data_IF_525167115592
#
_entry.id   IF_525167115592
#
_cell.length_a   1.000
_cell.length_b   1.000
_cell.length_c   1.000
_cell.angle_alpha   90.00
_cell.angle_beta   90.00
_cell.angle_gamma   90.00
#
_symmetry.space_group_name_H-M   'P 1'
#
loop_
_entity.id
_entity.type
_entity.pdbx_description
1 polymer ?
#
# COMPACT_ATOMS: atom_id res chain seq x y z
N UNK A 1 61.92 -41.55 10.49
CA UNK A 1 62.79 -40.43 10.89
C UNK A 1 61.92 -39.63 11.20
N UNK A 2 61.36 -38.89 12.08
CA UNK A 2 61.79 -38.13 12.91
C UNK A 2 62.44 -36.82 12.26
N UNK A 3 62.15 -35.95 12.80
CA UNK A 3 61.93 -34.62 13.52
C UNK A 3 61.12 -33.35 12.81
N UNK A 4 60.89 -32.06 13.45
CA UNK A 4 60.84 -32.00 15.15
C UNK A 4 59.95 -30.30 14.47
N UNK A 5 59.50 -30.21 15.70
CA UNK A 5 58.38 -29.08 15.75
C UNK A 5 58.93 -27.16 15.85
N UNK A 6 58.22 -26.45 15.36
CA UNK A 6 58.10 -25.26 16.26
C UNK A 6 56.46 -25.00 16.01
N UNK A 7 55.51 -24.36 17.18
CA UNK A 7 54.67 -23.62 17.20
C UNK A 7 54.72 -21.87 17.39
N UNK A 8 54.29 -20.91 17.23
CA UNK A 8 53.53 -19.91 17.68
C UNK A 8 52.05 -19.34 17.05
N UNK A 9 51.32 -20.09 18.30
CA UNK A 9 49.76 -19.32 18.23
C UNK A 9 49.90 -17.69 18.17
N UNK A 10 49.09 -16.71 17.89
CA UNK A 10 49.08 -15.42 18.16
C UNK A 10 47.50 -15.15 17.86
N UNK A 11 46.39 -15.06 19.04
CA UNK A 11 45.40 -15.12 19.88
C UNK A 11 45.13 -13.51 19.42
N UNK A 12 44.37 -12.84 18.59
CA UNK A 12 43.82 -11.11 18.58
C UNK A 12 42.53 -11.47 18.70
N UNK A 13 42.36 -11.64 19.71
CA UNK A 13 41.03 -11.69 20.10
C UNK A 13 40.48 -10.04 20.07
N UNK A 14 39.41 -9.79 19.14
CA UNK A 14 38.81 -8.20 19.23
C UNK A 14 37.70 -8.62 19.86
N UNK A 15 37.20 -8.20 20.87
CA UNK A 15 35.93 -8.23 21.67
C UNK A 15 34.77 -7.31 21.18
N UNK A 16 33.55 -7.88 20.94
CA UNK A 16 32.66 -7.19 20.28
C UNK A 16 32.02 -6.15 21.50
N UNK A 17 32.14 -4.56 21.55
CA UNK A 17 31.50 -4.40 22.87
C UNK A 17 30.05 -4.05 22.35
N UNK A 18 29.16 -4.21 23.25
CA UNK A 18 27.57 -3.93 23.51
C UNK A 18 27.57 -2.32 23.86
N UNK A 19 27.35 -1.28 22.79
CA UNK A 19 27.26 0.23 23.07
C UNK A 19 25.65 -0.18 23.67
N UNK A 20 25.99 -0.38 25.13
CA UNK A 20 24.86 0.56 26.25
C UNK A 20 24.82 2.07 26.15
N UNK A 21 24.01 2.64 25.21
CA UNK A 21 23.34 3.74 25.36
C UNK A 21 22.19 3.66 26.82
N UNK A 22 23.21 4.70 27.65
CA UNK A 22 22.61 5.31 29.20
C UNK A 22 21.36 6.14 28.87
N UNK A 23 20.19 5.91 28.67
CA UNK A 23 18.77 6.68 28.49
C UNK A 23 19.16 7.38 30.07
N UNK A 24 19.33 8.61 30.02
CA UNK A 24 19.11 9.60 31.26
C UNK A 24 17.31 9.33 31.71
N UNK A 25 17.20 9.70 32.77
CA UNK A 25 15.65 9.42 32.93
C UNK A 25 15.55 10.92 34.05
N UNK A 26 14.44 11.77 32.80
CA UNK A 26 14.07 13.01 33.22
C UNK A 26 12.44 12.86 32.79
N UNK A 27 11.98 12.77 33.75
CA UNK A 27 10.68 13.71 33.67
C UNK A 27 9.56 12.83 32.74
N UNK A 28 8.41 12.51 33.20
CA UNK A 28 6.95 11.75 32.55
C UNK A 28 6.17 13.42 31.92
N UNK A 29 6.56 13.16 30.57
CA UNK A 29 5.62 14.29 29.68
C UNK A 29 4.12 13.07 29.63
N UNK A 30 2.74 13.42 29.67
CA UNK A 30 1.66 13.04 29.76
C UNK A 30 1.44 13.16 28.00
N UNK A 31 0.07 11.91 27.81
CA UNK A 31 -0.16 11.44 26.52
C UNK A 31 -0.39 12.51 25.22
N UNK A 32 0.44 13.59 24.71
CA UNK A 32 0.43 14.15 23.43
C UNK A 32 0.74 13.58 22.16
N UNK A 33 -0.28 13.03 21.61
CA UNK A 33 -0.12 12.03 20.29
C UNK A 33 0.39 13.12 19.38
N UNK A 34 1.44 13.14 18.75
CA UNK A 34 2.08 14.00 17.90
C UNK A 34 3.32 13.68 17.97
N UNK A 35 3.80 12.34 17.34
CA UNK A 35 4.66 12.12 17.24
C UNK A 35 4.64 10.28 16.54
N UNK A 36 3.97 10.66 15.14
CA UNK A 36 4.48 9.56 14.67
C UNK A 36 4.26 9.65 12.85
N UNK A 37 4.89 10.73 12.72
CA UNK A 37 5.54 10.89 10.98
C UNK A 37 6.50 9.98 10.77
N UNK A 38 6.38 8.22 10.72
CA UNK A 38 7.34 7.44 10.21
C UNK A 38 7.83 7.93 9.27
N UNK A 39 8.98 8.63 8.71
CA UNK A 39 9.82 8.09 7.70
C UNK A 39 9.89 7.62 6.99
N UNK A 40 8.00 7.89 5.76
CA UNK A 40 7.94 6.86 4.63
C UNK A 40 9.82 7.16 3.74
N UNK A 41 10.64 6.40 3.46
CA UNK A 41 11.00 6.23 2.92
C UNK A 41 10.99 6.90 1.21
N UNK A 42 12.35 8.12 0.50
CA UNK A 42 11.75 8.51 -0.64
C UNK A 42 10.96 7.07 -1.64
N UNK A 43 10.76 7.35 -2.36
CA UNK A 43 10.10 6.22 -3.32
C UNK A 43 11.71 6.05 -4.27
N UNK A 44 12.19 5.08 -3.75
CA UNK A 44 13.36 4.44 -5.11
C UNK A 44 12.66 5.00 -5.96
N UNK A 45 14.06 5.38 -6.64
CA UNK A 45 13.83 5.70 -8.65
C UNK A 45 13.42 4.56 -9.36
N UNK A 46 12.68 4.43 -9.95
CA UNK A 46 12.39 3.40 -11.21
C UNK A 46 13.13 3.27 -11.59
N UNK A 47 14.41 2.42 -11.77
CA UNK A 47 14.82 1.71 -12.62
C UNK A 47 14.41 1.50 -13.88
N UNK A 48 14.08 2.37 -14.98
CA UNK A 48 14.02 1.90 -16.10
C UNK A 48 15.18 1.22 -16.95
N UNK A 49 14.86 -0.10 -16.67
CA UNK A 49 15.75 -1.48 -17.20
C UNK A 49 16.06 -1.01 -19.10
N UNK A 50 15.05 -0.44 -19.72
CA UNK A 50 14.98 -0.45 -20.88
C UNK A 50 14.06 -0.90 -21.64
N UNK A 51 13.63 -1.36 -23.32
CA UNK A 51 12.98 -2.40 -23.59
C UNK A 51 13.43 -3.78 -23.33
N UNK A 52 12.39 -4.78 -22.86
CA UNK A 52 12.30 -6.07 -22.82
C UNK A 52 10.83 -6.40 -21.89
N UNK A 53 10.76 -7.88 -22.70
CA UNK A 53 9.96 -8.56 -21.79
C UNK A 53 10.19 -8.82 -19.90
N UNK A 54 9.56 -7.57 -19.09
CA UNK A 54 10.14 -7.90 -17.52
C UNK A 54 8.88 -8.54 -16.80
N UNK A 55 9.27 -9.48 -16.12
CA UNK A 55 8.07 -10.22 -15.05
C UNK A 55 7.88 -9.37 -13.97
N UNK A 56 6.86 -8.85 -13.46
CA UNK A 56 6.32 -7.87 -12.95
C UNK A 56 5.70 -8.61 -11.62
N UNK A 57 6.05 -8.65 -10.26
CA UNK A 57 4.70 -9.63 -8.84
C UNK A 57 4.82 -8.40 -8.21
N UNK A 58 3.54 -8.52 -7.94
CA UNK A 58 2.61 -7.49 -7.43
C UNK A 58 2.33 -7.79 -5.89
N UNK A 59 2.81 -6.79 -4.86
CA UNK A 59 2.60 -7.75 -3.46
C UNK A 59 1.63 -6.38 -3.24
N UNK A 60 0.89 -6.60 -2.54
CA UNK A 60 -0.35 -5.69 -1.42
C UNK A 60 -0.47 -6.55 0.00
N UNK A 61 -0.83 -5.67 0.95
CA UNK A 61 -1.32 -5.96 2.22
C UNK A 61 -2.15 -5.01 2.73
N UNK A 62 -3.01 -5.54 3.27
CA UNK A 62 -3.71 -4.36 3.97
C UNK A 62 -4.03 -5.09 5.24
N UNK A 63 -3.72 -4.05 6.36
CA UNK A 63 -3.44 -3.98 7.79
C UNK A 63 -4.85 -3.36 8.46
N UNK A 64 -5.61 -3.97 9.41
CA UNK A 64 -6.51 -3.61 10.21
C UNK A 64 -7.74 -4.30 10.21
N UNK A 65 -8.92 -2.90 9.74
CA UNK A 65 -10.07 -3.76 9.82
C UNK A 65 -10.68 -2.56 8.53
N UNK A 66 -10.60 -3.46 7.76
CA UNK A 66 -10.78 -3.35 6.44
C UNK A 66 -11.93 -4.25 5.36
N UNK A 67 -12.82 -3.35 4.96
CA UNK A 67 -13.95 -4.19 3.66
C UNK A 67 -13.74 -3.48 2.33
N UNK A 68 -14.34 -4.03 1.89
CA UNK A 68 -14.25 -3.87 -0.22
C UNK A 68 -12.46 -3.57 -0.74
N UNK A 69 -11.64 -4.16 0.31
CA UNK A 69 -10.51 -4.04 -0.17
C UNK A 69 -10.81 -4.72 -2.01
N UNK A 70 -9.65 -3.66 -2.78
CA UNK A 70 -9.97 -3.42 -3.94
C UNK A 70 -8.40 -2.95 -4.69
N UNK A 71 -7.74 -4.44 -5.25
CA UNK A 71 -5.94 -4.18 -5.77
C UNK A 71 -6.70 -4.39 -7.29
N UNK A 72 -6.41 -2.76 -8.23
CA UNK A 72 -5.61 -2.75 -9.74
C UNK A 72 -4.30 -2.70 -10.30
N UNK A 73 -4.44 -3.36 -10.77
CA UNK A 73 -2.74 -3.61 -11.32
C UNK A 73 -2.37 -3.92 -12.77
N UNK A 74 -1.45 -3.67 -13.23
CA UNK A 74 -1.25 -3.47 -14.81
C UNK A 74 -0.99 -4.92 -15.23
N UNK A 75 -1.38 -5.42 -15.75
CA UNK A 75 -1.11 -7.40 -16.12
C UNK A 75 0.04 -7.51 -18.02
N UNK A 76 -0.17 -6.23 -18.51
CA UNK A 76 0.30 -6.15 -19.85
C UNK A 76 0.54 -4.79 -20.09
N UNK A 77 0.85 -4.13 -21.09
CA UNK A 77 1.30 -2.74 -20.90
C UNK A 77 0.24 -1.67 -21.36
N UNK A 78 -1.10 -1.57 -21.61
CA UNK A 78 -2.24 -1.21 -21.15
C UNK A 78 -3.17 -1.55 -21.04
N UNK A 79 -3.21 -2.52 -20.45
CA UNK A 79 -4.19 -4.06 -19.22
C UNK A 79 -4.23 -3.92 -18.03
N UNK A 80 -5.22 -3.47 -17.54
CA UNK A 80 -5.47 -3.60 -15.96
C UNK A 80 -6.13 -4.71 -15.36
N UNK A 81 -5.59 -5.59 -14.23
CA UNK A 81 -6.84 -6.11 -13.95
C UNK A 81 -7.10 -5.55 -12.76
N UNK A 82 -8.27 -6.22 -12.05
CA UNK A 82 -8.91 -5.47 -11.13
C UNK A 82 -9.23 -6.89 -10.02
N UNK A 83 -8.42 -7.50 -8.91
CA UNK A 83 -9.30 -8.17 -7.59
C UNK A 83 -9.83 -7.26 -6.71
N UNK A 84 -10.92 -8.64 -5.88
CA UNK A 84 -11.37 -7.71 -4.52
C UNK A 84 -11.50 -9.14 -3.54
N UNK A 85 -10.24 -9.16 -2.88
CA UNK A 85 -9.44 -10.37 -2.38
C UNK A 85 -9.76 -9.73 -0.97
N UNK A 86 -10.32 -10.89 -0.04
CA UNK A 86 -10.79 -11.15 1.02
C UNK A 86 -9.75 -10.71 1.82
N UNK A 87 -9.07 -9.31 2.29
CA UNK A 87 -7.59 -9.39 2.81
C UNK A 87 -8.19 -9.25 4.94
N UNK A 88 -7.28 -10.29 5.62
CA UNK A 88 -7.05 -10.62 6.27
C UNK A 88 -5.66 -9.85 7.13
N UNK A 89 -5.75 -9.21 8.16
CA UNK A 89 -4.34 -9.10 8.81
C UNK A 89 -3.13 -9.96 8.42
N UNK A 90 -2.24 -9.43 7.84
CA UNK A 90 -1.32 -10.69 8.08
C UNK A 90 -0.78 -11.02 6.86
N UNK A 91 -2.50 -11.15 5.55
CA UNK A 91 -2.12 -11.69 4.48
C UNK A 91 -1.66 -10.91 3.34
N UNK A 92 -1.04 -11.33 2.47
CA UNK A 92 -0.08 -10.80 0.95
C UNK A 92 -1.10 -11.49 -0.01
N UNK A 93 -1.74 -10.39 -0.73
CA UNK A 93 -2.45 -10.82 -2.02
C UNK A 93 -0.80 -10.45 -2.67
N UNK A 94 -0.90 -11.43 -3.43
CA UNK A 94 0.09 -11.43 -4.86
C UNK A 94 -0.56 -11.63 -6.30
N UNK A 95 0.09 -11.18 -7.06
CA UNK A 95 -0.21 -11.36 -8.45
C UNK A 95 0.60 -10.74 -9.72
N UNK A 96 0.76 -11.90 -10.52
CA UNK A 96 1.89 -11.39 -11.59
C UNK A 96 1.29 -10.89 -13.06
N UNK A 97 2.52 -10.24 -13.85
CA UNK A 97 1.91 -9.31 -15.08
C UNK A 97 3.46 -9.16 -15.76
N UNK A 98 3.15 -9.27 -17.08
CA UNK A 98 4.59 -8.73 -18.07
C UNK A 98 4.18 -7.40 -18.78
N UNK A 99 5.22 -6.80 -18.44
CA UNK A 99 5.35 -5.29 -19.12
C UNK A 99 6.58 -5.27 -19.97
N UNK A 100 6.42 -4.46 -21.20
CA UNK A 100 7.99 -4.44 -22.24
C UNK A 100 8.95 -2.97 -21.32
N UNK A 101 8.17 -2.09 -20.31
CA UNK A 101 9.39 -1.41 -19.90
C UNK A 101 8.43 -0.99 -18.29
N UNK A 102 10.00 -1.09 -17.62
CA UNK A 102 9.38 -0.88 -15.81
C UNK A 102 8.73 0.08 -15.44
N UNK A 103 8.61 0.98 -16.40
CA UNK A 103 7.88 2.04 -16.30
C UNK A 103 6.18 2.06 -16.52
N UNK A 104 6.09 1.18 -16.94
CA UNK A 104 4.16 0.48 -17.33
C UNK A 104 3.78 -0.33 -16.14
N UNK A 105 4.73 -0.35 -15.12
CA UNK A 105 4.50 -1.49 -14.13
C UNK A 105 3.51 -0.37 -12.93
N UNK A 106 2.71 -1.03 -12.48
CA UNK A 106 2.17 0.29 -11.31
C UNK A 106 0.86 -0.60 -10.56
N UNK A 107 0.34 -0.39 -9.58
CA UNK A 107 -0.82 -0.82 -8.63
C UNK A 107 -1.55 -0.21 -8.36
N UNK A 108 -2.52 -0.26 -7.95
CA UNK A 108 -3.48 0.59 -6.86
C UNK A 108 -4.16 0.07 -5.97
N UNK A 109 -4.26 0.25 -4.56
CA UNK A 109 -4.70 -0.47 -3.43
C UNK A 109 -5.92 0.36 -3.08
N UNK A 110 -7.04 -0.13 -2.95
CA UNK A 110 -8.15 0.76 -2.08
C UNK A 110 -8.62 0.42 -0.95
N UNK A 111 -9.45 0.62 -0.34
CA UNK A 111 -10.13 0.47 0.89
C UNK A 111 -11.58 0.63 0.92
N UNK A 112 -12.71 0.58 1.40
CA UNK A 112 -13.94 1.10 1.26
C UNK A 112 -14.15 2.06 2.61
N UNK A 113 -14.95 3.46 2.62
CA UNK A 113 -15.13 4.17 3.57
C UNK A 113 -16.21 3.50 4.38
N UNK A 114 -16.36 3.69 5.47
CA UNK A 114 -15.22 4.18 6.52
C UNK A 114 -14.52 3.66 6.70
N UNK A 115 -13.62 2.59 6.44
CA UNK A 115 -12.15 1.42 7.36
C UNK A 115 -11.86 2.30 6.85
N UNK A 116 -10.72 1.69 8.39
CA UNK A 116 -9.17 1.80 8.35
C UNK A 116 -8.26 0.94 8.40
N UNK A 117 -7.16 0.99 7.70
CA UNK A 117 -5.83 0.27 7.53
C UNK A 117 -4.77 0.42 7.14
N UNK A 118 -3.58 -0.13 7.64
CA UNK A 118 -2.39 -0.02 7.17
C UNK A 118 -2.65 -0.27 5.54
N UNK A 119 -2.15 0.35 4.41
CA UNK A 119 -1.84 -0.34 3.22
C UNK A 119 -0.41 -0.15 2.54
N UNK A 120 0.03 -1.45 2.38
CA UNK A 120 0.96 -1.30 1.77
C UNK A 120 0.95 -2.03 0.45
N UNK A 121 2.02 -1.75 -0.61
CA UNK A 121 1.98 -2.27 -2.05
C UNK A 121 3.30 -2.37 -2.15
N UNK A 122 4.08 -3.27 -2.85
CA UNK A 122 5.61 -3.28 -3.85
C UNK A 122 5.05 -4.28 -4.92
N UNK A 123 5.85 -3.27 -5.55
CA UNK A 123 6.54 -3.62 -7.35
C UNK A 123 7.51 -4.20 -7.44
N UNK A 124 7.84 -5.63 -7.95
CA UNK A 124 8.96 -6.53 -8.30
C UNK A 124 9.38 -6.50 -9.41
N UNK A 125 9.98 -5.75 -10.45
CA UNK A 125 10.54 -6.42 -11.72
C UNK A 125 11.80 -7.79 -11.91
N UNK A 126 11.70 -8.82 -12.14
CA UNK A 126 12.35 -9.84 -12.28
C UNK A 126 13.08 -10.17 -10.32
N UNK A 127 12.13 -9.53 -9.69
CA UNK A 127 12.30 -10.09 -8.15
C UNK A 127 12.80 -8.96 -7.29
N UNK A 128 13.12 -7.89 -8.28
CA UNK A 128 13.65 -6.64 -7.55
C UNK A 128 12.58 -5.66 -7.46
N UNK A 129 12.71 -5.09 -5.82
CA UNK A 129 11.56 -4.01 -5.89
C UNK A 129 12.11 -2.79 -6.22
N UNK A 130 11.15 -2.10 -7.36
CA UNK A 130 11.37 -0.94 -8.17
C UNK A 130 10.55 -0.17 -7.50
N UNK A 131 9.51 0.10 -6.91
CA UNK A 131 7.90 0.53 -6.14
C UNK A 131 7.67 0.15 -5.06
N UNK A 132 7.29 0.88 -4.70
CA UNK A 132 6.90 0.29 -2.48
C UNK A 132 6.53 1.74 -2.11
N UNK A 133 5.32 1.52 -1.15
CA UNK A 133 4.86 2.36 -0.63
C UNK A 133 3.86 1.99 0.47
N UNK A 134 3.87 2.90 1.43
CA UNK A 134 2.73 2.70 2.90
C UNK A 134 2.00 3.83 2.99
N UNK A 135 0.81 3.46 3.65
CA UNK A 135 0.13 4.68 4.11
C UNK A 135 -1.25 4.05 5.01
N UNK A 136 -1.20 4.83 6.02
CA UNK A 136 -2.48 4.54 7.05
C UNK A 136 -3.26 5.16 6.78
N UNK A 137 -4.93 4.69 6.48
CA UNK A 137 -5.94 5.12 6.36
C UNK A 137 -6.24 5.60 7.70
N UNK A 138 -6.40 6.85 8.03
CA UNK A 138 -6.88 6.96 9.57
C UNK A 138 -8.53 6.90 9.25
N UNK A 139 -9.59 6.75 10.15
CA UNK A 139 -11.06 6.70 10.39
C UNK A 139 -11.37 8.45 9.73
N UNK A 140 -12.67 8.20 8.91
CA UNK A 140 -12.99 9.46 8.70
C UNK A 140 -14.90 9.50 9.08
N UNK A 141 -15.16 10.74 9.51
CA UNK A 141 -16.47 10.95 10.13
C UNK A 141 -17.25 11.35 9.11
N UNK A 142 -16.79 12.14 8.08
CA UNK A 142 -17.65 12.76 6.65
C UNK A 142 -17.42 11.80 5.75
N UNK A 143 -17.94 11.59 5.04
CA UNK A 143 -18.51 10.62 3.61
C UNK A 143 -17.01 10.93 2.79
N UNK A 144 -16.74 10.23 1.67
CA UNK A 144 -15.93 10.01 0.91
C UNK A 144 -15.65 10.86 -0.14
N UNK A 145 -17.47 11.36 -1.09
CA UNK A 145 -17.42 12.26 -1.83
C UNK A 145 -16.97 13.75 -1.28
N UNK A 146 -16.50 14.02 -0.39
CA UNK A 146 -15.90 15.19 0.22
C UNK A 146 -14.48 14.88 0.09
N UNK A 147 -13.53 13.46 0.23
CA UNK A 147 -12.33 12.87 0.11
C UNK A 147 -12.21 11.75 -1.47
N UNK A 148 -12.04 12.42 -2.50
CA UNK A 148 -11.86 11.44 -3.57
C UNK A 148 -10.51 10.60 -3.14
N UNK A 149 -9.85 10.82 -2.33
CA UNK A 149 -8.66 10.03 -1.82
C UNK A 149 -8.82 9.22 -0.98
N UNK A 150 -9.49 9.29 -0.25
CA UNK A 150 -9.44 8.26 0.83
C UNK A 150 -9.33 6.88 0.75
N UNK A 151 -8.75 6.66 1.29
CA UNK A 151 -8.56 4.90 1.76
C UNK A 151 -8.01 4.02 0.15
N UNK A 152 -7.05 5.00 -0.51
CA UNK A 152 -6.37 4.59 -2.09
C UNK A 152 -4.78 5.06 -1.50
N UNK A 153 -4.57 3.70 -1.96
CA UNK A 153 -2.58 3.96 -2.16
C UNK A 153 -2.41 3.43 -3.39
N UNK A 154 -1.67 4.10 -4.13
CA UNK A 154 -0.95 3.81 -5.43
C UNK A 154 0.17 4.04 -5.37
N UNK A 155 0.82 3.15 -6.49
CA UNK A 155 2.42 2.51 -6.25
C UNK A 155 2.73 2.36 -7.54
N UNK A 156 4.12 2.44 -8.01
CA UNK A 156 4.73 2.92 -9.50
C UNK A 156 4.47 3.88 -10.29
N UNK A 157 5.02 3.90 -11.49
CA UNK A 157 4.30 5.09 -12.49
C UNK A 157 2.89 5.22 -12.64
N UNK A 158 1.97 3.82 -13.32
CA UNK A 158 1.25 3.97 -13.21
C UNK A 158 0.31 3.98 -12.76
N UNK A 159 -0.47 5.31 -12.41
CA UNK A 159 -1.56 5.79 -11.63
C UNK A 159 -3.16 5.77 -11.59
N UNK A 160 -3.23 5.47 -13.19
CA UNK A 160 -4.80 6.13 -13.84
C UNK A 160 -5.28 4.43 -13.43
N UNK A 161 -5.99 4.52 -12.25
CA UNK A 161 -6.69 3.37 -12.18
C UNK A 161 -8.19 3.49 -11.73
N UNK A 162 -9.10 2.70 -12.16
CA UNK A 162 -10.69 2.90 -11.72
C UNK A 162 -10.60 3.01 -9.81
N UNK A 163 -10.98 4.24 -9.16
CA UNK A 163 -11.31 4.07 -8.06
C UNK A 163 -12.41 3.45 -7.92
N UNK A 164 -12.55 2.29 -6.45
CA UNK A 164 -13.91 1.67 -6.53
C UNK A 164 -13.85 1.62 -4.72
N UNK A 165 -13.77 2.85 -4.25
CA UNK A 165 -13.43 3.35 -2.56
C UNK A 165 -15.26 3.77 -2.13
N UNK A 166 -16.01 4.11 -2.82
CA UNK A 166 -16.90 4.68 -2.48
C UNK A 166 -17.96 3.84 -0.90
N UNK A 167 -18.41 4.44 -0.35
CA UNK A 167 -19.73 3.71 0.35
C UNK A 167 -20.82 3.27 -0.55
N UNK A 168 -21.25 2.13 0.38
CA UNK A 168 -22.66 2.11 -0.53
C UNK A 168 -23.24 2.94 -0.35
N UNK A 169 -23.92 3.12 -1.35
CA UNK A 169 -25.10 4.57 -1.36
C UNK A 169 -26.48 3.56 -0.95
N UNK A 170 -26.87 3.93 0.33
CA UNK A 170 -28.29 3.42 0.24
C UNK A 170 -28.99 3.72 -0.89
N UNK A 171 -29.82 2.62 -1.04
CA UNK A 171 -30.59 2.84 -2.75
C UNK A 171 -31.47 4.02 -2.74
N UNK A 172 -31.31 4.98 -3.96
CA UNK A 172 -31.88 6.17 -3.97
C UNK A 172 -33.54 5.49 -4.14
N UNK A 173 -34.28 6.31 -2.90
CA UNK A 173 -35.78 5.55 -2.94
C UNK A 173 -36.58 5.91 -4.15
N UNK A 174 -36.70 5.33 -5.06
CA UNK A 174 -37.47 5.30 -6.10
C UNK A 174 -37.94 6.38 -6.75
N UNK A 175 -37.74 7.32 -7.67
CA UNK A 175 -38.72 8.10 -8.15
C UNK A 175 -40.17 8.24 -7.92
N UNK A 176 -40.79 8.50 -6.66
CA UNK A 176 -42.31 8.46 -6.81
C UNK A 176 -42.43 9.05 -8.00
N UNK A 177 -43.58 8.49 -8.35
CA UNK A 177 -43.82 9.32 -10.04
C UNK A 177 -44.98 10.28 -9.23
N UNK A 178 -44.38 11.78 -9.78
CA UNK A 178 -44.76 12.83 -9.42
C UNK A 178 -46.58 12.99 -9.96
N UNK A 179 -47.26 12.42 -9.24
CA UNK A 179 -48.98 12.94 -9.20
C UNK A 179 -49.24 13.56 -9.89
N UNK A 180 -50.29 13.14 -10.85
CA UNK A 180 -50.82 14.35 -11.88
C UNK A 180 -51.66 15.40 -11.50
N UNK A 181 -51.03 16.82 -11.82
CA UNK A 181 -51.41 18.34 -11.68
C UNK A 181 -53.02 18.08 -11.35
N UNK A 182 -53.57 17.88 -10.77
CA UNK A 182 -55.09 18.40 -11.10
C UNK A 182 -55.85 19.27 -12.16
N UNK A 183 -56.83 18.74 -12.90
CA UNK A 183 -57.40 19.38 -14.10
C UNK A 183 -57.80 20.87 -13.65
N UNK A 184 -57.03 21.93 -14.62
CA UNK A 184 -57.33 23.36 -14.69
C UNK A 184 -59.24 23.75 -14.75
N UNK A 185 -59.69 24.38 -13.73
CA UNK A 185 -61.25 24.48 -14.09
C UNK A 185 -61.68 25.26 -15.07
N UNK A 186 -62.71 24.32 -15.92
CA UNK A 186 -63.12 25.05 -17.13
C UNK A 186 -63.64 26.63 -16.59
N UNK A 187 -63.55 27.43 -18.08
CA UNK A 187 -64.26 28.98 -17.84
C UNK A 187 -65.46 28.91 -18.33
#
# INVERSE_FOLDING_TARGET
MLTGAAATVVLLSAQVFPSVAHGDAGTPQGPDATAQAADTPPPSPTADLGPGPYNVTYRARVDGVSRGATISYAIADNQVNTATPTMVPGRTFEATGVVTQTRDAGMQVSIQWPYSASLHCEILVDDQIIAEADQFVAPRLTPQHDDPGYGVLSCGTVTNFPVGNTAPTDPTPPDTPSDPAPPAPAA
#
